data_IF_145583362956
#
_entry.id   IF_145583362956
#
_cell.length_a   1.000
_cell.length_b   1.000
_cell.length_c   1.000
_cell.angle_alpha   90.00
_cell.angle_beta   90.00
_cell.angle_gamma   90.00
#
_symmetry.space_group_name_H-M   'P 1'
#
loop_
_entity.id
_entity.type
_entity.pdbx_description
1 polymer ?
#
# COMPACT_ATOMS: atom_id res chain seq x y z
N UNK A 1 -3.11 11.22 -22.04
CA UNK A 1 -3.89 10.24 -21.72
C UNK A 1 -2.73 9.23 -21.00
N UNK A 2 -3.73 8.76 -20.39
CA UNK A 2 -2.64 7.66 -18.90
C UNK A 2 -2.40 6.44 -19.96
N UNK A 3 -1.51 5.96 -19.59
CA UNK A 3 -1.30 4.43 -19.80
C UNK A 3 -1.03 3.39 -19.06
N UNK A 4 -0.09 3.92 -17.64
CA UNK A 4 -0.06 2.73 -16.47
C UNK A 4 -0.78 3.64 -15.03
N UNK A 5 -1.76 2.76 -14.63
CA UNK A 5 -2.24 3.15 -13.38
C UNK A 5 -1.62 2.17 -12.24
N UNK A 6 -1.29 3.12 -11.48
CA UNK A 6 -0.30 2.13 -9.98
C UNK A 6 -1.45 2.27 -8.63
N UNK A 7 -2.12 1.28 -7.94
CA UNK A 7 -2.57 1.60 -7.03
C UNK A 7 -1.77 0.93 -5.98
N UNK A 8 -1.87 2.01 -4.20
CA UNK A 8 -1.18 1.06 -3.28
C UNK A 8 -2.16 0.43 -2.87
N UNK A 9 -1.30 -0.45 -1.99
CA UNK A 9 -2.09 -1.54 -1.83
C UNK A 9 -2.79 -1.63 -0.14
N UNK A 10 -2.44 -1.46 0.65
CA UNK A 10 -2.77 -0.76 2.28
C UNK A 10 -3.90 0.29 1.79
N UNK A 11 -4.75 0.36 2.53
CA UNK A 11 -5.90 1.65 2.44
C UNK A 11 -6.76 2.07 1.03
N UNK A 12 -6.03 1.63 0.07
CA UNK A 12 -6.33 1.49 -1.25
C UNK A 12 -7.47 0.22 -1.48
N UNK A 13 -6.11 -0.91 -2.18
CA UNK A 13 -7.14 -2.30 -2.69
C UNK A 13 -6.95 -3.22 -1.60
N UNK A 14 -6.42 -2.71 -0.15
CA UNK A 14 -6.71 -3.73 0.50
C UNK A 14 -7.49 -2.81 2.06
N UNK A 15 -8.58 -2.77 2.74
CA UNK A 15 -8.63 -2.09 3.91
C UNK A 15 -7.79 -2.91 5.39
N UNK A 16 -7.09 -2.25 6.01
CA UNK A 16 -5.99 -2.32 6.83
C UNK A 16 -6.75 -1.37 8.36
N UNK A 17 -7.44 -0.51 8.25
CA UNK A 17 -7.65 0.74 9.27
C UNK A 17 -9.01 -0.03 10.27
N UNK A 18 -9.54 -0.79 9.43
CA UNK A 18 -10.29 -1.84 10.51
C UNK A 18 -9.88 -2.69 11.56
N UNK A 19 -8.74 -3.28 10.88
CA UNK A 19 -7.47 -4.13 11.53
C UNK A 19 -6.81 -3.55 12.14
N UNK A 20 -6.43 -2.17 12.31
CA UNK A 20 -5.83 -1.65 13.59
C UNK A 20 -6.67 -0.67 14.65
N UNK A 21 -8.02 -0.85 14.43
CA UNK A 21 -8.62 -0.12 15.57
C UNK A 21 -8.99 -1.50 16.54
N UNK A 22 -9.29 -2.87 15.50
CA UNK A 22 -9.65 -4.12 16.28
C UNK A 22 -8.33 -4.51 17.14
N UNK A 23 -7.05 -4.26 16.58
CA UNK A 23 -5.83 -4.34 17.92
C UNK A 23 -5.71 -3.47 18.47
N UNK A 24 -5.93 -2.20 18.04
CA UNK A 24 -6.03 -1.23 19.46
C UNK A 24 -7.09 -1.60 20.17
N UNK A 25 -8.20 -1.71 20.09
CA UNK A 25 -9.43 -1.88 21.21
C UNK A 25 -9.48 -3.18 22.32
N UNK A 26 -9.10 -4.12 21.38
CA UNK A 26 -8.08 -5.57 21.84
C UNK A 26 -7.46 -5.09 23.21
N UNK A 27 -6.81 -3.98 22.88
CA UNK A 27 -5.53 -3.80 24.11
C UNK A 27 -5.42 -2.42 24.54
N UNK A 28 -6.93 -1.94 24.67
CA UNK A 28 -7.39 -0.61 25.23
C UNK A 28 -6.42 0.74 25.10
N UNK A 29 -6.27 0.33 23.62
CA UNK A 29 -5.14 1.49 22.88
C UNK A 29 -6.08 2.46 22.01
N UNK A 30 -4.80 3.72 21.80
CA UNK A 30 -6.09 4.84 20.82
C UNK A 30 -5.39 3.96 19.16
N UNK A 31 -6.59 4.02 18.46
CA UNK A 31 -6.75 3.34 16.89
C UNK A 31 -5.35 4.12 16.18
N UNK A 32 -5.45 5.22 16.30
CA UNK A 32 -4.63 6.32 15.67
C UNK A 32 -3.04 6.21 16.00
N UNK A 33 -3.31 6.10 17.38
CA UNK A 33 -1.52 5.88 17.91
C UNK A 33 -0.87 4.74 17.47
N UNK A 34 -2.10 3.46 17.74
CA UNK A 34 -1.43 2.18 17.29
C UNK A 34 -1.12 2.19 15.40
N UNK A 35 -1.87 2.63 14.64
CA UNK A 35 -1.21 2.70 13.08
C UNK A 35 0.01 3.65 12.78
N UNK A 36 0.04 4.67 13.81
CA UNK A 36 0.84 5.50 13.69
C UNK A 36 2.39 4.99 14.05
N UNK A 37 2.35 4.40 15.65
CA UNK A 37 3.47 3.33 15.79
C UNK A 37 4.05 2.44 14.78
N UNK A 38 2.92 1.66 13.77
CA UNK A 38 3.40 0.84 13.55
C UNK A 38 4.19 1.27 11.59
N UNK A 39 3.58 2.26 11.47
CA UNK A 39 3.79 3.00 10.36
C UNK A 39 5.42 3.36 10.36
N UNK A 40 5.41 3.93 11.87
CA UNK A 40 6.70 4.23 11.94
C UNK A 40 7.53 3.42 12.37
N UNK A 41 7.61 2.47 13.35
CA UNK A 41 8.16 1.29 13.42
C UNK A 41 8.96 0.53 12.53
N UNK A 42 7.71 -0.41 11.74
CA UNK A 42 8.45 -0.62 10.23
C UNK A 42 9.72 0.05 9.25
N UNK A 43 9.15 1.34 8.95
CA UNK A 43 10.19 2.00 8.60
C UNK A 43 11.32 2.10 9.84
N UNK A 44 11.58 1.88 10.71
CA UNK A 44 12.56 2.26 11.87
C UNK A 44 13.40 1.30 12.00
N UNK A 45 12.97 0.20 11.70
CA UNK A 45 13.73 -0.71 12.08
C UNK A 45 13.98 -1.87 10.36
N UNK A 46 13.71 -0.89 9.42
CA UNK A 46 14.31 -1.11 8.26
C UNK A 46 13.38 -2.59 7.52
N UNK A 47 12.37 -2.80 8.24
CA UNK A 47 12.06 -4.30 7.88
C UNK A 47 10.93 -3.80 6.49
N UNK A 48 10.53 -2.80 6.65
CA UNK A 48 9.76 -2.83 5.01
C UNK A 48 10.13 -2.35 3.91
N UNK A 49 11.87 -2.45 4.02
CA UNK A 49 13.17 -2.07 3.31
C UNK A 49 13.35 -3.45 2.80
N UNK A 50 13.27 -4.34 3.48
CA UNK A 50 14.02 -5.71 3.46
C UNK A 50 15.26 -5.96 4.07
N UNK A 51 15.46 -4.55 4.79
CA UNK A 51 16.54 -4.04 5.34
C UNK A 51 16.72 -4.85 7.28
N UNK A 52 15.91 -4.55 7.68
CA UNK A 52 15.02 -5.24 9.17
C UNK A 52 15.01 -6.81 9.29
N UNK A 53 14.46 -7.16 10.25
CA UNK A 53 13.49 -8.78 10.55
C UNK A 53 12.22 -8.61 10.68
N UNK A 54 11.73 -9.04 10.48
CA UNK A 54 10.01 -9.41 11.02
C UNK A 54 9.95 -9.60 12.65
N UNK A 55 10.78 -10.19 13.23
CA UNK A 55 11.30 -10.48 14.55
C UNK A 55 11.38 -9.37 15.49
N UNK A 56 12.22 -7.87 14.64
CA UNK A 56 12.79 -7.10 15.63
C UNK A 56 11.51 -5.82 15.31
N UNK A 57 10.93 -6.28 14.28
CA UNK A 57 9.94 -5.18 13.85
C UNK A 57 8.69 -5.78 14.90
N UNK A 58 8.39 -6.85 15.15
CA UNK A 58 7.48 -6.99 16.15
C UNK A 58 7.76 -6.95 17.86
N UNK A 59 8.94 -7.13 18.22
CA UNK A 59 9.48 -6.83 19.46
C UNK A 59 9.40 -5.27 19.65
N UNK A 60 9.71 -4.51 18.52
CA UNK A 60 9.48 -2.83 18.75
C UNK A 60 8.29 -2.46 18.74
N UNK A 61 7.56 -3.37 18.06
CA UNK A 61 5.76 -2.86 18.45
C UNK A 61 5.26 -3.01 19.72
N UNK A 62 5.68 -4.31 19.99
CA UNK A 62 5.64 -4.63 21.43
C UNK A 62 5.88 -3.75 22.63
N UNK A 63 7.34 -2.99 22.28
CA UNK A 63 7.84 -2.56 23.50
C UNK A 63 6.98 -1.61 23.48
N UNK A 64 6.83 -0.62 22.25
CA UNK A 64 6.33 0.56 22.01
C UNK A 64 4.89 0.53 22.73
N UNK A 65 4.01 -0.33 22.05
CA UNK A 65 2.77 -0.15 22.38
C UNK A 65 1.87 -0.65 23.71
N UNK A 66 2.95 -1.56 24.29
CA UNK A 66 2.74 -2.59 25.56
C UNK A 66 2.38 -3.75 25.11
N UNK A 67 1.74 -3.90 23.84
CA UNK A 67 0.88 -5.30 23.68
C UNK A 67 1.33 -6.49 24.40
N UNK A 68 0.50 -7.36 25.16
CA UNK A 68 1.14 -8.34 25.84
C UNK A 68 1.24 -9.31 24.95
N UNK A 69 1.37 -10.77 25.32
CA UNK A 69 1.91 -11.77 24.28
C UNK A 69 2.97 -12.17 23.58
N UNK A 70 2.86 -12.97 22.51
CA UNK A 70 4.14 -13.41 22.15
C UNK A 70 4.19 -12.60 20.62
N UNK A 71 5.32 -12.97 19.60
CA UNK A 71 4.93 -11.98 18.35
C UNK A 71 4.43 -12.77 17.35
N UNK A 72 4.29 -14.48 17.13
CA UNK A 72 2.86 -15.26 16.18
C UNK A 72 1.70 -14.78 16.22
N UNK A 73 1.26 -14.29 17.40
CA UNK A 73 -0.16 -13.58 17.93
C UNK A 73 -0.03 -12.70 17.67
N UNK A 74 0.66 -11.76 17.52
CA UNK A 74 0.64 -10.19 17.01
C UNK A 74 0.71 -9.87 15.65
N UNK A 75 1.44 -10.85 14.97
CA UNK A 75 1.74 -11.33 13.56
C UNK A 75 0.49 -11.78 13.32
N UNK A 76 -0.32 -12.67 13.52
CA UNK A 76 -1.26 -12.50 13.24
C UNK A 76 -2.32 -11.88 13.03
N UNK A 77 -2.49 -11.33 13.98
CA UNK A 77 -3.08 -10.45 14.24
C UNK A 77 -3.71 -9.00 13.42
N UNK A 78 -2.07 -8.76 13.19
CA UNK A 78 -1.90 -7.77 12.20
C UNK A 78 -2.23 -8.58 10.67
N UNK A 79 -1.70 -9.51 10.05
CA UNK A 79 -2.24 -9.78 8.81
C UNK A 79 -3.00 -10.25 8.35
N UNK A 80 -3.89 -11.07 9.24
CA UNK A 80 -5.17 -11.41 9.70
C UNK A 80 -6.16 -10.21 9.03
N UNK A 81 -6.17 -9.14 9.46
CA UNK A 81 -7.02 -8.05 9.27
C UNK A 81 -7.03 -7.14 7.69
N UNK A 82 -6.03 -7.79 6.81
CA UNK A 82 -6.02 -7.43 5.36
C UNK A 82 -6.97 -7.64 4.98
N UNK A 83 -8.15 -7.14 4.36
CA UNK A 83 -9.22 -7.33 2.90
C UNK A 83 -8.92 -6.63 2.24
N UNK A 84 -9.28 -7.46 1.28
CA UNK A 84 -9.35 -6.82 -0.43
C UNK A 84 -10.48 -6.24 -0.01
N UNK A 85 -10.48 -4.97 -0.98
CA UNK A 85 -11.80 -4.84 -1.51
C UNK A 85 -12.41 -5.54 -2.97
N UNK A 86 -12.88 -5.92 -3.40
CA UNK A 86 -13.36 -7.24 -4.18
C UNK A 86 -14.01 -6.04 -5.34
N UNK A 87 -14.42 -5.10 -5.34
CA UNK A 87 -15.03 -4.01 -6.14
C UNK A 87 -13.59 -3.26 -6.85
N UNK A 88 -12.63 -3.08 -5.89
CA UNK A 88 -11.31 -2.49 -7.04
C UNK A 88 -11.05 -3.49 -7.23
N UNK A 89 -10.59 -4.91 -6.80
CA UNK A 89 -10.06 -5.78 -8.45
C UNK A 89 -11.00 -6.02 -8.90
N UNK A 90 -12.31 -6.00 -9.46
CA UNK A 90 -12.67 -5.99 -10.59
C UNK A 90 -12.78 -4.74 -11.42
N UNK A 91 -12.57 -3.33 -10.86
CA UNK A 91 -11.91 -2.38 -11.24
C UNK A 91 -10.75 -2.85 -12.15
N UNK A 92 -9.58 -3.21 -10.95
CA UNK A 92 -8.45 -3.50 -11.89
C UNK A 92 -8.86 -4.71 -13.26
N UNK A 93 -9.36 -5.36 -12.81
CA UNK A 93 -9.96 -6.21 -14.09
C UNK A 93 -10.24 -5.41 -15.40
N UNK A 94 -11.44 -4.23 -15.25
CA UNK A 94 -11.75 -3.76 -16.19
C UNK A 94 -10.87 -2.89 -17.06
N UNK A 95 -9.85 -1.85 -16.29
CA UNK A 95 -8.86 -1.75 -16.60
C UNK A 95 -7.79 -1.80 -17.27
N UNK A 96 -7.75 -3.24 -16.77
CA UNK A 96 -6.42 -4.43 -18.01
C UNK A 96 -7.68 -4.52 -19.43
N UNK A 97 -8.62 -4.84 -19.47
CA UNK A 97 -9.38 -5.19 -20.53
C UNK A 97 -9.63 -3.86 -21.83
N UNK A 98 -9.49 -2.98 -21.11
CA UNK A 98 -9.13 -1.40 -21.63
C UNK A 98 -7.73 -1.00 -22.73
N UNK A 99 -7.05 -2.29 -22.48
CA UNK A 99 -5.56 -2.08 -22.41
C UNK A 99 -4.71 -1.18 -21.98
N UNK A 100 -5.14 -0.93 -20.50
CA UNK A 100 -3.94 0.06 -19.41
C UNK A 100 -2.96 -1.08 -19.04
N UNK A 101 -2.02 -0.62 -18.35
CA UNK A 101 -1.21 -1.34 -17.81
C UNK A 101 -1.19 -0.88 -16.29
N UNK A 102 -1.60 -1.89 -15.22
CA UNK A 102 -2.07 -2.00 -14.12
C UNK A 102 -0.95 -2.32 -13.29
N UNK A 103 -0.79 -1.81 -11.82
CA UNK A 103 0.64 -2.37 -11.12
C UNK A 103 0.05 -1.91 -9.72
N UNK A 104 0.91 -2.57 -9.05
CA UNK A 104 1.02 -2.28 -7.35
C UNK A 104 2.47 -1.66 -6.78
N UNK A 105 1.68 -0.68 -6.19
CA UNK A 105 3.04 0.28 -5.75
C UNK A 105 2.89 0.87 -4.49
N UNK A 106 3.84 -0.44 -3.33
CA UNK A 106 3.40 -0.34 -1.75
C UNK A 106 4.43 -0.19 -1.14
N UNK A 107 4.52 0.81 -0.22
CA UNK A 107 4.97 -0.06 0.88
C UNK A 107 4.66 -1.00 1.25
N UNK A 108 5.28 -2.17 1.93
CA UNK A 108 4.90 -3.59 2.41
C UNK A 108 5.72 -4.20 2.41
N UNK A 109 5.67 -4.89 3.79
CA UNK A 109 6.82 -5.86 3.68
C UNK A 109 6.49 -7.25 2.91
N UNK A 110 7.59 -8.11 3.43
CA UNK A 110 7.00 -9.82 3.06
C UNK A 110 6.06 -10.36 2.94
N UNK A 111 5.12 -9.77 4.04
CA UNK A 111 3.77 -10.30 3.92
C UNK A 111 2.61 -10.04 2.74
N UNK A 112 3.25 -8.76 2.23
CA UNK A 112 2.38 -8.91 0.48
C UNK A 112 2.14 -9.97 0.27
N UNK A 113 3.66 -10.75 -0.27
CA UNK A 113 3.47 -12.12 -0.87
C UNK A 113 2.62 -13.07 -0.29
N UNK A 114 2.66 -13.35 1.24
CA UNK A 114 1.80 -14.00 1.60
C UNK A 114 0.37 -14.19 1.64
N UNK A 115 0.16 -12.45 1.31
CA UNK A 115 -1.45 -12.28 0.88
C UNK A 115 -1.72 -12.57 -0.74
N UNK A 116 -0.95 -12.38 -1.45
CA UNK A 116 -1.20 -12.93 -2.47
C UNK A 116 -0.84 -14.26 -2.47
N UNK A 117 -0.18 -15.02 -1.54
CA UNK A 117 -0.47 -16.51 -1.57
C UNK A 117 -1.98 -17.35 -0.76
N UNK A 118 -2.37 -16.35 -0.38
CA UNK A 118 -3.68 -16.48 -0.05
C UNK A 118 -4.69 -15.97 -0.80
N UNK A 119 -4.57 -14.91 -1.64
CA UNK A 119 -5.95 -14.43 -2.10
C UNK A 119 -5.79 -14.28 -3.38
N UNK A 120 -4.10 -14.77 -3.96
CA UNK A 120 -4.12 -15.01 -5.14
C UNK A 120 -4.32 -13.83 -6.18
N UNK A 121 -4.21 -12.47 -6.07
CA UNK A 121 -4.56 -11.15 -6.82
C UNK A 121 -3.36 -10.95 -7.78
N UNK A 122 -2.37 -11.16 -7.39
CA UNK A 122 -0.91 -10.85 -8.66
C UNK A 122 -1.49 -10.60 -9.87
N UNK A 123 -2.07 -12.10 -9.94
CA UNK A 123 -2.10 -12.49 -11.59
C UNK A 123 -3.15 -11.51 -12.07
N UNK A 124 -3.78 -10.63 -11.13
CA UNK A 124 -4.18 -9.37 -11.81
C UNK A 124 -3.55 -8.22 -12.46
N UNK A 125 -2.49 -7.99 -11.63
CA UNK A 125 -1.75 -6.71 -11.92
C UNK A 125 -0.18 -7.18 -13.16
N UNK A 126 0.11 -6.17 -13.89
CA UNK A 126 1.08 -6.66 -14.57
C UNK A 126 2.41 -5.79 -14.26
N UNK A 127 2.71 -5.35 -13.13
CA UNK A 127 3.55 -5.26 -11.89
C UNK A 127 3.86 -5.27 -10.80
N UNK A 128 4.12 -5.93 -9.80
CA UNK A 128 3.93 -5.56 -7.85
C UNK A 128 5.41 -4.85 -7.67
N UNK A 129 5.24 -3.39 -7.35
CA UNK A 129 6.07 -2.51 -7.13
C UNK A 129 6.50 -3.06 -5.09
N UNK A 130 6.59 -3.68 -4.42
CA UNK A 130 6.73 -3.66 -3.20
C UNK A 130 8.40 -3.45 -2.40
N UNK A 131 8.26 -2.26 -1.61
CA UNK A 131 9.14 -1.37 -1.66
C UNK A 131 9.97 -2.54 -0.29
N UNK A 132 10.24 -3.70 0.21
CA UNK A 132 10.74 -4.90 0.57
C UNK A 132 11.39 -5.05 -0.02
N UNK A 133 11.06 -5.74 -1.38
CA UNK A 133 11.83 -5.65 -2.68
C UNK A 133 12.99 -5.27 -3.19
N UNK A 134 12.14 -3.70 -3.14
CA UNK A 134 13.05 -2.71 -4.02
C UNK A 134 14.59 -2.27 -3.38
N UNK A 135 14.05 -2.39 -1.70
CA UNK A 135 14.94 -1.45 -0.86
C UNK A 135 14.18 -0.49 -0.68
N UNK A 136 13.93 0.11 -0.92
CA UNK A 136 13.42 1.27 -1.63
C UNK A 136 11.96 1.91 -1.37
N UNK A 137 11.04 2.96 -0.53
CA UNK A 137 10.12 3.42 -0.25
C UNK A 137 9.71 4.73 -1.12
N UNK A 138 8.37 4.82 -0.48
CA UNK A 138 7.28 6.33 -1.05
C UNK A 138 7.80 7.37 -0.52
N UNK A 139 8.57 7.01 0.98
CA UNK A 139 9.20 8.23 1.27
C UNK A 139 10.37 8.75 0.58
N UNK A 140 10.93 8.08 -0.26
CA UNK A 140 12.23 8.00 -1.20
C UNK A 140 11.57 8.60 -2.71
N UNK A 141 11.13 10.38 -2.75
CA UNK A 141 10.95 10.53 -3.97
C UNK A 141 11.40 10.30 -4.96
N UNK A 142 12.87 9.69 -4.96
CA UNK A 142 13.49 8.93 -5.96
C UNK A 142 13.09 8.07 -6.81
N UNK A 143 11.86 6.99 -5.56
CA UNK A 143 11.47 6.12 -6.12
C UNK A 143 10.72 6.22 -7.15
N UNK A 144 9.19 7.30 -7.31
CA UNK A 144 8.53 7.71 -8.73
C UNK A 144 9.62 8.11 -9.80
N UNK A 145 10.53 8.43 -9.89
CA UNK A 145 11.59 8.74 -11.38
C UNK A 145 12.17 7.09 -11.12
N UNK A 146 12.38 6.39 -10.16
CA UNK A 146 13.00 5.06 -10.58
C UNK A 146 11.71 3.77 -11.59
N UNK A 147 10.85 4.20 -10.68
CA UNK A 147 9.10 3.06 -11.56
C UNK A 147 9.12 4.08 -12.95
N UNK A 148 9.41 5.16 -13.08
CA UNK A 148 8.66 5.70 -14.17
C UNK A 148 9.88 5.49 -15.17
N UNK A 149 11.11 5.19 -15.28
CA UNK A 149 11.87 4.51 -15.83
C UNK A 149 11.94 3.21 -16.06
N UNK A 150 11.78 2.13 -15.27
CA UNK A 150 11.39 0.66 -15.20
C UNK A 150 10.49 0.49 -16.28
N UNK A 151 9.41 1.55 -16.09
CA UNK A 151 8.01 1.19 -17.14
C UNK A 151 7.74 1.85 -18.30
N UNK A 152 9.37 2.28 -18.42
CA UNK A 152 9.43 2.90 -19.25
C UNK A 152 8.50 4.17 -20.37
N UNK A 153 7.68 4.80 -19.57
CA UNK A 153 6.67 5.74 -18.87
C UNK A 153 6.75 7.22 -18.95
N UNK A 154 6.58 7.88 -19.33
CA UNK A 154 6.72 9.27 -18.83
C UNK A 154 5.95 9.50 -18.14
N UNK A 155 6.17 10.39 -16.85
CA UNK A 155 5.71 10.65 -16.11
C UNK A 155 3.99 11.04 -15.48
N UNK A 156 3.59 11.87 -16.71
CA UNK A 156 2.42 12.87 -16.99
C UNK A 156 1.26 11.69 -17.44
N UNK A 157 2.00 10.68 -18.51
CA UNK A 157 1.03 9.14 -18.42
C UNK A 157 1.14 8.12 -17.11
N UNK A 158 0.96 8.30 -16.52
CA UNK A 158 0.95 7.70 -14.69
C UNK A 158 0.42 8.13 -14.30
N UNK A 159 -0.71 7.22 -13.88
CA UNK A 159 -1.60 7.84 -12.40
C UNK A 159 -1.40 7.09 -11.34
N UNK A 160 -1.49 7.42 -10.20
CA UNK A 160 -0.78 6.68 -8.92
C UNK A 160 -2.41 7.16 -8.11
N UNK A 161 -2.61 5.92 -7.30
CA UNK A 161 -3.51 6.09 -6.32
C UNK A 161 -3.20 5.67 -5.20
N UNK A 162 -3.27 6.06 -4.11
CA UNK A 162 -2.78 6.01 -2.75
C UNK A 162 -3.83 7.03 -1.56
N UNK A 163 -3.43 6.48 -0.24
CA UNK A 163 -4.66 7.27 0.27
C UNK A 163 -3.77 8.19 1.43
N UNK A 164 -2.39 7.72 1.34
CA UNK A 164 -1.68 9.52 2.35
C UNK A 164 -1.14 10.33 1.32
N UNK A 165 -1.62 11.31 1.48
CA UNK A 165 -1.20 12.82 1.10
C UNK A 165 0.03 13.05 0.82
N UNK A 166 1.19 12.39 1.32
CA UNK A 166 2.89 12.43 1.03
C UNK A 166 3.22 11.99 0.38
N UNK A 167 2.35 10.62 0.07
CA UNK A 167 3.00 9.75 -1.17
C UNK A 167 2.31 10.31 -2.54
N UNK A 168 1.21 11.19 -2.00
CA UNK A 168 0.45 11.87 -3.56
C UNK A 168 1.69 13.26 -4.10
N UNK A 169 1.49 13.53 -3.03
CA UNK A 169 2.65 15.41 -2.94
C UNK A 169 3.83 14.50 -3.81
N UNK A 170 4.66 13.58 -2.96
CA UNK A 170 6.06 13.45 -3.73
C UNK A 170 5.80 12.86 -5.13
N UNK A 171 4.68 11.91 -5.72
CA UNK A 171 4.15 11.67 -7.14
C UNK A 171 4.04 12.92 -7.77
N UNK A 172 3.18 13.67 -7.11
CA UNK A 172 2.83 14.76 -8.10
C UNK A 172 4.04 15.83 -8.45
N UNK A 173 4.97 16.40 -7.72
CA UNK A 173 6.20 16.33 -7.78
C UNK A 173 7.34 16.06 -8.59
N UNK A 174 6.90 14.98 -9.10
CA UNK A 174 7.94 14.11 -10.08
C UNK A 174 6.97 14.07 -11.30
N UNK A 175 5.94 14.66 -11.81
CA UNK A 175 5.17 15.27 -13.06
C UNK A 175 4.16 14.08 -12.96
N UNK A 176 3.82 12.80 -12.03
CA UNK A 176 2.76 12.11 -12.20
C UNK A 176 1.47 12.20 -11.90
N UNK A 177 0.23 11.90 -12.61
CA UNK A 177 -1.03 12.19 -12.37
C UNK A 177 -1.48 11.18 -10.89
N UNK A 178 -2.37 11.83 -10.11
CA UNK A 178 -2.38 11.30 -8.46
C UNK A 178 -3.87 11.14 -8.43
N UNK A 179 -4.37 10.62 -7.47
CA UNK A 179 -6.19 10.25 -7.24
C UNK A 179 -5.63 9.70 -5.21
N UNK A 180 -5.82 11.33 -4.67
CA UNK A 180 -5.66 10.36 -3.30
C UNK A 180 -6.98 10.01 -2.93
N UNK A 181 -7.20 9.11 -2.55
CA UNK A 181 -8.01 7.74 -1.87
C UNK A 181 -8.55 8.66 -0.97
N UNK A 182 -10.12 8.67 -0.47
CA UNK A 182 -10.66 8.65 0.70
C UNK A 182 -11.97 7.89 0.77
N UNK A 183 -12.68 7.38 -0.07
CA UNK A 183 -13.44 6.88 -0.08
C UNK A 183 -14.18 6.22 -1.56
N UNK A 184 -14.60 5.28 -1.92
CA UNK A 184 -14.90 4.52 -2.61
C UNK A 184 -15.87 6.12 -4.06
N UNK A 185 -16.71 7.03 -3.47
CA UNK A 185 -17.62 8.01 -4.41
C UNK A 185 -16.61 8.87 -4.91
N UNK A 186 -15.68 9.52 -4.21
CA UNK A 186 -14.60 10.70 -4.67
C UNK A 186 -13.75 10.04 -5.28
N UNK A 187 -13.66 8.58 -5.13
CA UNK A 187 -12.37 7.64 -6.15
C UNK A 187 -13.32 7.92 -7.61
N UNK A 188 -14.40 7.25 -7.95
CA UNK A 188 -14.60 6.71 -8.76
C UNK A 188 -15.03 7.70 -9.80
N UNK A 189 -15.59 9.50 -9.11
CA UNK A 189 -15.65 10.56 -9.80
C UNK A 189 -14.46 10.88 -10.21
N UNK A 190 -12.95 10.87 -9.64
CA UNK A 190 -11.91 11.70 -9.95
C UNK A 190 -11.78 10.32 -11.03
N UNK A 191 -12.15 9.21 -11.23
CA UNK A 191 -11.85 8.34 -12.53
C UNK A 191 -12.23 9.02 -13.15
N UNK A 192 -13.32 8.72 -13.64
CA UNK A 192 -14.17 9.33 -14.56
C UNK A 192 -13.75 10.30 -15.24
N UNK A 193 -13.49 11.22 -14.47
CA UNK A 193 -12.69 12.56 -15.07
C UNK A 193 -11.29 12.66 -15.39
N UNK A 194 -10.80 11.61 -14.96
CA UNK A 194 -9.33 11.33 -15.72
C UNK A 194 -8.91 10.27 -16.73
N UNK A 195 -10.14 9.39 -16.75
CA UNK A 195 -10.07 8.75 -17.76
C UNK A 195 -11.33 8.89 -18.88
N UNK A 196 -11.95 9.68 -18.81
CA UNK A 196 -13.20 9.71 -19.76
C UNK A 196 -14.11 9.09 -20.23
N UNK A 197 -13.97 7.58 -19.20
CA UNK A 197 -15.07 6.57 -19.14
C UNK A 197 -16.39 7.08 -18.91
#
# INVERSE_FOLDING_TARGET
MIDVILFDFAGVLADFKKGSMAIADANGLNSDDVIKILSDTVYETGYILGKGSEISFLNAMREKTGIEGDNASLRHDIVSRFILRDWMIDLVKKLKSENLIVGILSDQTDWLDELNARFDFFKWFDHVFNSYHMGKGKRDAALFDDIARLLKTPPDRILFIDDDPGNIERARQKGWKTILYNDAESFQLEMDKLLSI
#
